data_IF_022010946736
#
_entry.id   IF_022010946736
#
_cell.length_a   1.000
_cell.length_b   1.000
_cell.length_c   1.000
_cell.angle_alpha   90.00
_cell.angle_beta   90.00
_cell.angle_gamma   90.00
#
_symmetry.space_group_name_H-M   'P 1'
#
loop_
_entity.id
_entity.type
_entity.pdbx_description
1 polymer ?
#
# COMPACT_ATOMS: atom_id res chain seq x y z
N UNK A 1 13.42 56.85 -22.48
CA UNK A 1 13.67 56.39 -21.56
C UNK A 1 11.92 55.20 -21.73
N UNK A 2 12.65 54.23 -22.17
CA UNK A 2 11.75 53.28 -22.81
C UNK A 2 11.33 51.71 -21.43
N UNK A 3 10.17 51.51 -21.73
CA UNK A 3 10.01 50.36 -20.08
C UNK A 3 9.91 49.31 -20.89
N UNK A 4 10.69 48.08 -20.93
CA UNK A 4 10.90 47.48 -21.19
C UNK A 4 9.86 46.00 -21.33
N UNK A 5 9.77 44.70 -21.96
CA UNK A 5 9.05 43.90 -22.67
C UNK A 5 8.39 42.90 -20.64
N UNK A 6 7.08 42.36 -20.49
CA UNK A 6 7.05 40.70 -20.52
C UNK A 6 5.15 40.60 -20.47
N UNK A 7 5.21 39.91 -21.48
CA UNK A 7 4.03 39.11 -21.55
C UNK A 7 4.34 37.79 -21.90
N UNK A 8 4.33 37.32 -21.00
CA UNK A 8 5.04 35.76 -20.52
C UNK A 8 3.26 34.98 -20.73
N UNK A 9 3.21 34.00 -21.69
CA UNK A 9 2.05 32.77 -22.00
C UNK A 9 1.28 33.05 -21.09
N UNK A 10 0.49 33.21 -21.10
CA UNK A 10 -0.99 32.59 -20.33
C UNK A 10 -2.20 31.84 -21.22
N UNK A 11 -1.65 31.10 -22.05
CA UNK A 11 -2.03 29.54 -22.65
C UNK A 11 -1.57 28.87 -22.03
N UNK A 12 -2.21 28.81 -20.60
CA UNK A 12 -2.06 27.08 -20.02
C UNK A 12 -3.24 26.24 -20.88
N UNK A 13 -2.26 25.51 -21.66
CA UNK A 13 -3.33 25.10 -23.00
C UNK A 13 -4.17 24.59 -22.63
N UNK A 14 -5.30 24.22 -23.15
CA UNK A 14 -6.72 23.57 -23.06
C UNK A 14 -6.27 22.17 -22.96
N UNK A 15 -5.32 21.79 -23.89
CA UNK A 15 -5.33 20.72 -24.56
C UNK A 15 -4.37 19.81 -23.39
N UNK A 16 -4.07 20.43 -22.33
CA UNK A 16 -3.12 19.46 -20.83
C UNK A 16 -4.21 19.31 -19.87
N UNK A 17 -5.72 20.49 -19.63
CA UNK A 17 -6.59 20.14 -19.12
C UNK A 17 -7.19 18.87 -19.01
N UNK A 18 -7.60 18.69 -20.14
CA UNK A 18 -8.09 17.69 -20.93
C UNK A 18 -7.46 15.83 -20.75
N UNK A 19 -6.40 16.19 -20.96
CA UNK A 19 -5.00 15.23 -20.62
C UNK A 19 -5.26 14.56 -19.64
N UNK A 20 -5.36 15.56 -18.53
CA UNK A 20 -5.62 15.39 -16.87
C UNK A 20 -6.59 14.91 -16.69
N UNK A 21 -7.63 15.02 -16.97
CA UNK A 21 -9.18 14.69 -16.54
C UNK A 21 -8.96 13.50 -17.42
N UNK A 22 -8.30 12.44 -18.77
CA UNK A 22 -8.35 11.68 -19.20
C UNK A 22 -8.07 10.43 -18.34
N UNK A 23 -6.59 11.05 -17.83
CA UNK A 23 -5.57 10.19 -16.78
C UNK A 23 -6.26 9.73 -15.37
N UNK A 24 -6.87 10.85 -14.93
CA UNK A 24 -7.90 10.68 -13.87
C UNK A 24 -9.02 10.03 -13.67
N UNK A 25 -9.75 10.03 -15.05
CA UNK A 25 -11.04 9.24 -15.55
C UNK A 25 -10.27 7.45 -15.56
N UNK A 26 -9.33 7.71 -16.14
CA UNK A 26 -8.61 6.13 -16.39
C UNK A 26 -8.31 5.79 -15.05
N UNK A 27 -7.46 6.47 -13.40
CA UNK A 27 -7.06 5.89 -12.94
C UNK A 27 -8.04 5.33 -12.02
N UNK A 28 -9.29 6.58 -12.11
CA UNK A 28 -10.69 6.45 -11.14
C UNK A 28 -11.01 4.82 -11.72
N UNK A 29 -11.40 4.74 -12.93
CA UNK A 29 -11.85 3.37 -13.41
C UNK A 29 -10.98 2.22 -12.81
N UNK A 30 -9.71 2.22 -13.01
CA UNK A 30 -8.67 1.29 -12.90
C UNK A 30 -8.83 0.44 -11.39
N UNK A 31 -8.78 1.82 -10.35
CA UNK A 31 -8.94 1.81 -8.85
C UNK A 31 -10.12 1.05 -8.77
N UNK A 32 -11.24 1.66 -9.37
CA UNK A 32 -12.63 1.23 -8.40
C UNK A 32 -12.93 -0.60 -9.12
N UNK A 33 -12.66 -0.84 -10.25
CA UNK A 33 -12.42 -2.09 -10.42
C UNK A 33 -11.35 -3.33 -9.38
N UNK A 34 -10.30 -2.42 -9.07
CA UNK A 34 -9.41 -2.89 -8.49
C UNK A 34 -9.87 -3.17 -6.80
N UNK A 35 -10.67 -2.47 -6.22
CA UNK A 35 -11.27 -2.50 -5.42
C UNK A 35 -12.57 -3.25 -5.28
N UNK A 36 -13.14 -3.62 -6.57
CA UNK A 36 -14.44 -3.74 -6.66
C UNK A 36 -14.24 -5.51 -6.42
N UNK A 37 -12.86 -5.86 -7.14
CA UNK A 37 -12.26 -6.95 -6.99
C UNK A 37 -11.71 -7.83 -5.79
N UNK A 38 -11.34 -6.79 -5.27
CA UNK A 38 -11.22 -7.21 -3.36
C UNK A 38 -12.96 -7.62 -2.72
N UNK A 39 -13.67 -6.44 -3.00
CA UNK A 39 -14.72 -6.22 -2.30
C UNK A 39 -15.81 -6.94 -2.44
N UNK A 40 -15.83 -7.60 -3.26
CA UNK A 40 -16.23 -8.94 -3.58
C UNK A 40 -16.46 -10.28 -2.68
N UNK A 41 -15.26 -9.93 -2.11
CA UNK A 41 -15.24 -11.24 -1.07
C UNK A 41 -15.82 -10.62 0.68
N UNK A 42 -16.22 -9.75 0.14
CA UNK A 42 -16.50 -9.53 2.32
C UNK A 42 -18.29 -9.77 1.59
N UNK A 43 -18.18 -10.03 3.03
CA UNK A 43 -20.10 -10.43 3.30
C UNK A 43 -20.80 -9.19 4.38
N UNK A 44 -22.27 -8.65 3.38
CA UNK A 44 -22.44 -8.84 1.90
C UNK A 44 -21.11 -8.08 1.10
N UNK A 45 -21.33 -8.99 -0.05
CA UNK A 45 -20.47 -8.25 -1.31
C UNK A 45 -20.76 -6.76 -1.06
N UNK A 46 -19.46 -5.57 -1.38
CA UNK A 46 -19.71 -4.47 -1.53
C UNK A 46 -19.45 -4.06 -3.32
N UNK A 47 -20.24 -3.10 -3.95
CA UNK A 47 -19.55 -2.46 -4.62
C UNK A 47 -19.68 -1.16 -5.06
N UNK A 48 -18.28 -0.33 -5.34
CA UNK A 48 -18.42 0.51 -5.74
C UNK A 48 -18.60 1.08 -6.58
N UNK A 49 -19.66 2.02 -7.21
CA UNK A 49 -19.74 2.82 -8.46
C UNK A 49 -19.02 4.32 -8.85
N UNK A 50 -19.21 4.81 -7.95
CA UNK A 50 -18.33 6.34 -7.90
C UNK A 50 -17.07 6.08 -6.84
N UNK A 51 -16.12 6.04 -6.75
CA UNK A 51 -15.00 6.06 -6.22
C UNK A 51 -14.90 7.55 -5.29
N UNK A 52 -15.19 8.42 -5.79
CA UNK A 52 -15.23 10.23 -5.03
C UNK A 52 -16.29 10.11 -3.91
N UNK A 53 -17.13 9.48 -4.36
CA UNK A 53 -18.34 9.61 -3.20
C UNK A 53 -18.44 8.50 -2.32
N UNK A 54 -18.08 7.00 -2.67
CA UNK A 54 -18.17 6.00 -1.86
C UNK A 54 -17.47 5.57 -1.09
N UNK A 55 -16.39 6.28 -0.60
CA UNK A 55 -15.10 6.50 -0.11
C UNK A 55 -15.41 7.29 1.12
N UNK A 56 -16.34 8.27 0.94
CA UNK A 56 -16.19 9.57 1.73
C UNK A 56 -16.79 9.24 3.49
N UNK A 57 -17.60 8.14 3.36
CA UNK A 57 -17.99 7.71 5.14
C UNK A 57 -16.99 7.27 5.83
N UNK A 58 -16.06 6.64 4.93
CA UNK A 58 -14.97 5.47 4.85
C UNK A 58 -15.62 4.08 5.14
N UNK A 59 -16.77 3.71 4.95
CA UNK A 59 -16.94 2.28 5.23
C UNK A 59 -16.35 1.79 3.86
N UNK A 60 -16.39 1.57 2.77
CA UNK A 60 -15.56 0.87 2.01
C UNK A 60 -14.42 0.88 1.66
N UNK A 61 -13.71 1.81 2.49
CA UNK A 61 -12.38 1.95 2.46
C UNK A 61 -11.66 0.53 4.45
N UNK A 62 -12.94 0.91 5.37
CA UNK A 62 -12.78 -0.01 6.50
C UNK A 62 -12.79 -1.83 5.91
N UNK A 63 -13.83 -1.90 5.24
CA UNK A 63 -14.22 -2.88 4.95
C UNK A 63 -12.57 -3.21 3.58
N UNK A 64 -12.54 -2.85 2.63
CA UNK A 64 -11.04 -3.36 1.56
C UNK A 64 -10.25 -3.68 2.99
N UNK A 65 -9.38 -2.35 3.78
CA UNK A 65 -8.51 -2.63 4.43
C UNK A 65 -8.77 -3.99 5.62
N UNK A 66 -10.07 -4.55 5.76
CA UNK A 66 -10.84 -5.77 6.69
C UNK A 66 -10.10 -6.86 5.82
N UNK A 67 -10.43 -6.66 4.77
CA UNK A 67 -10.30 -8.15 3.30
C UNK A 67 -8.53 -7.96 3.15
N UNK A 68 -8.15 -7.15 2.98
CA UNK A 68 -6.46 -7.01 2.80
C UNK A 68 -5.59 -7.37 4.01
N UNK A 69 -5.68 -6.75 5.12
CA UNK A 69 -5.11 -6.68 6.44
C UNK A 69 -5.40 -8.28 7.50
N UNK A 70 -6.90 -8.55 6.90
CA UNK A 70 -6.96 -9.88 7.94
C UNK A 70 -7.36 -9.21 9.55
N UNK A 71 -7.41 -7.98 9.16
CA UNK A 71 -7.61 -7.21 10.69
C UNK A 71 -9.20 -6.26 10.77
N UNK A 72 -9.66 -6.60 11.61
CA UNK A 72 -10.78 -5.89 12.53
C UNK A 72 -10.47 -3.92 12.50
N UNK A 73 -10.95 -3.47 11.57
CA UNK A 73 -10.83 -2.03 10.97
C UNK A 73 -11.92 -1.08 12.01
N UNK A 74 -11.44 -0.76 13.42
CA UNK A 74 -12.85 0.13 13.88
C UNK A 74 -13.54 1.42 12.54
N UNK A 75 -14.51 1.49 12.68
CA UNK A 75 -15.52 2.25 11.97
C UNK A 75 -16.86 2.32 12.36
N UNK A 76 -17.78 3.88 12.61
CA UNK A 76 -18.90 3.23 13.05
C UNK A 76 -20.12 3.71 12.09
N UNK A 77 -20.86 2.77 12.17
CA UNK A 77 -22.26 2.65 11.49
C UNK A 77 -23.44 3.36 11.98
N UNK A 78 -23.09 4.40 12.41
CA UNK A 78 -23.76 5.65 13.03
C UNK A 78 -25.43 5.64 11.84
N UNK A 79 -26.46 5.60 12.26
CA UNK A 79 -27.53 5.50 11.57
C UNK A 79 -27.90 6.94 10.54
N UNK A 80 -27.35 8.01 11.35
CA UNK A 80 -27.16 9.38 10.49
C UNK A 80 -25.41 9.92 10.34
N UNK A 81 -25.61 10.05 9.24
CA UNK A 81 -23.95 10.31 8.61
C UNK A 81 -23.97 11.43 8.31
N UNK A 82 -23.51 12.09 9.38
CA UNK A 82 -23.33 13.32 9.54
C UNK A 82 -21.85 13.80 9.22
N UNK A 83 -21.40 14.86 8.71
CA UNK A 83 -19.79 14.92 8.34
C UNK A 83 -18.83 14.89 9.40
N UNK A 84 -19.19 14.90 10.46
CA UNK A 84 -18.44 14.87 12.17
C UNK A 84 -18.21 13.06 12.16
N UNK A 85 -18.99 12.56 11.94
CA UNK A 85 -19.24 11.06 11.80
C UNK A 85 -18.16 10.48 10.84
N UNK A 86 -18.30 10.55 9.85
CA UNK A 86 -17.45 10.47 8.35
C UNK A 86 -15.48 10.56 8.74
N UNK A 87 -15.70 12.36 9.02
CA UNK A 87 -14.65 12.78 9.61
C UNK A 87 -13.46 11.56 10.25
N UNK A 88 -14.68 11.48 11.62
CA UNK A 88 -13.49 10.43 12.53
C UNK A 88 -13.54 8.97 11.95
N UNK A 89 -14.16 8.48 11.29
CA UNK A 89 -14.33 7.23 10.39
C UNK A 89 -12.58 6.86 9.59
N UNK A 90 -12.84 8.24 8.85
CA UNK A 90 -11.58 8.32 7.88
C UNK A 90 -10.30 8.50 8.85
N UNK A 91 -10.61 9.47 10.35
CA UNK A 91 -9.10 9.17 10.86
C UNK A 91 -8.68 8.09 11.42
N UNK A 92 -9.69 7.65 12.15
CA UNK A 92 -9.57 5.80 11.56
C UNK A 92 -8.64 5.01 11.40
N UNK A 93 -9.36 4.64 10.14
CA UNK A 93 -8.82 4.32 8.74
C UNK A 93 -7.52 5.01 8.77
N UNK A 94 -7.42 5.84 8.56
CA UNK A 94 -6.02 6.58 8.19
C UNK A 94 -4.93 5.97 9.46
N UNK A 95 -5.55 6.30 10.27
CA UNK A 95 -4.29 5.77 11.76
C UNK A 95 -4.28 4.26 11.99
N UNK A 96 -5.35 3.52 11.17
CA UNK A 96 -4.83 1.88 11.31
C UNK A 96 -3.91 1.68 10.29
N UNK A 97 -4.26 2.72 8.63
CA UNK A 97 -3.33 2.19 7.98
C UNK A 97 -1.48 2.83 8.28
N UNK A 98 -1.69 3.95 8.72
CA UNK A 98 0.03 4.54 9.20
C UNK A 98 0.40 3.78 10.56
N UNK A 99 -0.60 3.55 11.89
CA UNK A 99 0.08 2.84 13.16
C UNK A 99 -0.28 1.11 13.18
N UNK A 100 -1.11 0.49 12.22
CA UNK A 100 -0.82 -1.06 12.18
C UNK A 100 -0.92 -1.75 10.95
N UNK A 101 -0.72 -0.55 9.85
CA UNK A 101 -0.05 -1.18 8.41
C UNK A 101 0.90 -0.71 7.90
N UNK A 102 2.02 0.22 8.53
CA UNK A 102 3.06 0.88 8.51
C UNK A 102 3.25 1.64 6.94
N UNK A 103 2.00 1.94 6.94
CA UNK A 103 2.26 2.44 5.18
C UNK A 103 1.96 4.26 5.63
N UNK A 104 3.21 5.20 4.76
CA UNK A 104 3.15 6.10 4.71
C UNK A 104 2.59 6.86 3.61
N UNK A 105 1.31 7.37 4.64
CA UNK A 105 0.91 8.45 3.57
C UNK A 105 1.34 9.71 3.77
N UNK A 106 1.41 10.85 2.67
CA UNK A 106 2.07 11.54 2.37
C UNK A 106 0.89 12.76 1.71
N UNK A 107 0.49 13.84 2.77
CA UNK A 107 -0.41 15.26 2.71
C UNK A 107 -1.79 14.35 2.26
N UNK A 108 -2.26 13.22 3.06
CA UNK A 108 -3.55 12.55 3.23
C UNK A 108 -4.54 13.44 4.55
N UNK A 109 -4.85 14.23 4.33
CA UNK A 109 -5.93 14.87 5.08
C UNK A 109 -7.40 14.24 5.53
N UNK A 110 -7.84 13.72 6.48
CA UNK A 110 -9.06 13.29 6.35
C UNK A 110 -10.44 13.87 5.74
N UNK A 111 -10.45 15.45 6.15
CA UNK A 111 -11.58 16.23 5.66
C UNK A 111 -11.86 16.15 3.65
N UNK A 112 -10.29 15.88 3.16
CA UNK A 112 -10.42 16.12 1.64
C UNK A 112 -10.70 14.73 1.08
N UNK A 113 -10.43 13.66 2.01
CA UNK A 113 -11.48 12.49 1.52
C UNK A 113 -12.62 12.24 1.89
N UNK A 114 -13.47 12.91 2.88
CA UNK A 114 -14.42 13.43 3.07
C UNK A 114 -14.99 13.88 1.69
N UNK A 115 -14.70 15.17 1.55
CA UNK A 115 -14.86 15.78 0.68
C UNK A 115 -15.00 15.10 -1.09
N UNK A 116 -14.08 14.04 -0.73
CA UNK A 116 -14.20 13.32 -2.31
C UNK A 116 -13.33 13.91 -3.73
N UNK A 117 -12.29 14.87 -2.63
CA UNK A 117 -11.72 15.33 -3.79
C UNK A 117 -10.46 13.99 -4.30
N UNK A 118 -10.92 14.13 -5.73
CA UNK A 118 -9.73 13.00 -6.96
C UNK A 118 -8.66 12.79 -6.53
N UNK A 119 -7.85 14.28 -6.55
CA UNK A 119 -6.53 13.59 -6.43
C UNK A 119 -5.66 12.96 -5.32
N UNK A 120 -6.62 13.35 -3.91
CA UNK A 120 -6.63 12.76 -2.43
C UNK A 120 -6.95 11.14 -2.49
N UNK A 121 -8.03 11.29 -3.25
CA UNK A 121 -8.70 10.01 -2.86
C UNK A 121 -7.88 9.12 -4.09
N UNK A 122 -7.66 9.33 -5.15
CA UNK A 122 -6.85 8.73 -5.89
C UNK A 122 -5.16 8.55 -5.49
N UNK A 123 -4.87 8.98 -4.56
CA UNK A 123 -3.30 9.34 -4.15
C UNK A 123 -3.25 8.13 -2.66
N UNK A 124 -4.72 7.63 -2.25
CA UNK A 124 -4.80 7.58 -0.73
C UNK A 124 -5.32 5.67 -1.79
N UNK A 125 -5.89 5.55 -2.30
CA UNK A 125 -6.41 4.18 -2.77
C UNK A 125 -4.75 3.65 -3.79
N UNK A 126 -4.30 4.27 -4.09
CA UNK A 126 -2.39 4.13 -4.78
C UNK A 126 -1.71 3.74 -3.64
N UNK A 127 -1.94 4.40 -3.00
CA UNK A 127 -0.97 4.24 -1.59
C UNK A 127 -0.95 2.48 -1.49
N UNK A 128 -2.43 2.05 -0.71
CA UNK A 128 -3.15 0.80 -0.45
C UNK A 128 -2.71 -0.39 -1.71
N UNK A 129 -2.69 0.01 -2.44
CA UNK A 129 -2.39 -1.04 -3.25
C UNK A 129 -0.98 -1.20 -4.00
N UNK A 130 -0.06 -0.04 -3.40
CA UNK A 130 0.97 -0.05 -3.35
C UNK A 130 1.94 -1.30 -2.07
N UNK A 131 1.07 -0.82 -1.28
CA UNK A 131 1.80 -1.56 0.15
C UNK A 131 0.94 -3.16 -0.03
N UNK A 132 -0.07 -3.37 -0.39
CA UNK A 132 -0.67 -4.68 0.17
C UNK A 132 -0.62 -5.58 -1.63
N UNK A 133 -0.10 -5.26 -2.56
CA UNK A 133 0.54 -5.89 -3.01
C UNK A 133 1.51 -6.13 -4.04
N UNK A 134 2.52 -4.87 -3.26
CA UNK A 134 4.07 -4.82 -4.06
C UNK A 134 4.61 -5.91 -2.55
N UNK A 135 4.23 -5.53 -1.17
CA UNK A 135 4.52 -5.81 -0.17
C UNK A 135 4.22 -8.02 0.06
N UNK A 136 3.45 -7.84 -0.81
CA UNK A 136 3.15 -9.89 -0.55
C UNK A 136 4.28 -10.69 -1.91
N UNK A 137 5.04 -9.75 -2.67
CA UNK A 137 6.46 -10.73 -2.93
C UNK A 137 7.68 -10.51 -2.65
N UNK A 138 7.68 -9.97 -1.83
CA UNK A 138 8.91 -10.33 -1.03
C UNK A 138 9.29 -11.52 0.39
N UNK A 139 7.52 -11.83 0.46
CA UNK A 139 7.48 -12.64 1.88
C UNK A 139 7.71 -14.00 0.71
N UNK A 140 8.21 -14.75 -0.12
CA UNK A 140 8.10 -16.38 -0.54
C UNK A 140 9.88 -16.62 -0.03
N UNK A 141 10.55 -15.90 0.46
CA UNK A 141 12.09 -16.01 0.66
C UNK A 141 12.26 -16.49 2.39
N UNK A 142 11.40 -16.90 3.21
CA UNK A 142 11.36 -17.09 4.41
C UNK A 142 11.71 -19.18 4.57
N UNK A 143 12.13 -18.99 5.24
CA UNK A 143 12.80 -20.45 4.51
C UNK A 143 12.14 -20.61 6.43
N UNK A 144 11.19 -22.08 6.28
CA UNK A 144 10.44 -23.02 7.15
C UNK A 144 11.58 -23.17 8.39
N UNK A 145 10.90 -22.74 9.69
CA UNK A 145 11.82 -23.41 10.57
C UNK A 145 11.20 -24.78 10.89
N UNK A 146 11.80 -25.70 11.37
CA UNK A 146 11.46 -27.16 11.52
C UNK A 146 11.00 -27.73 13.07
N UNK A 147 9.99 -27.95 13.36
CA UNK A 147 9.59 -28.42 14.29
C UNK A 147 10.72 -28.68 15.28
N UNK A 148 11.05 -28.75 16.41
CA UNK A 148 12.11 -29.43 17.57
C UNK A 148 11.78 -30.97 18.42
N UNK A 149 12.37 -31.50 17.38
CA UNK A 149 12.14 -33.33 17.54
C UNK A 149 13.75 -33.69 18.21
N UNK A 150 13.94 -33.75 19.34
CA UNK A 150 15.00 -34.17 20.43
C UNK A 150 16.19 -35.09 19.55
N UNK A 151 17.72 -34.55 19.77
CA UNK A 151 18.22 -35.26 20.67
C UNK A 151 19.77 -34.69 20.72
N UNK A 152 20.48 -34.45 21.66
CA UNK A 152 21.96 -34.23 21.86
C UNK A 152 22.80 -35.22 21.11
N UNK A 153 24.26 -35.52 21.07
CA UNK A 153 25.36 -34.43 21.69
C UNK A 153 26.36 -33.98 20.63
N UNK A 154 26.47 -32.74 21.33
CA UNK A 154 27.82 -31.60 20.75
C UNK A 154 28.44 -32.56 19.90
N UNK A 155 29.32 -31.97 18.72
CA UNK A 155 30.52 -31.75 18.28
C UNK A 155 30.80 -30.65 18.02
N UNK A 156 31.74 -29.92 17.70
CA UNK A 156 31.81 -28.50 17.68
C UNK A 156 32.13 -27.90 16.73
N UNK A 157 31.13 -27.31 16.17
CA UNK A 157 30.92 -26.35 14.95
C UNK A 157 31.86 -25.18 15.10
N UNK A 158 32.77 -25.19 13.92
CA UNK A 158 33.38 -24.45 13.59
C UNK A 158 32.96 -23.04 13.37
N UNK A 159 33.26 -21.98 14.04
CA UNK A 159 33.03 -20.50 14.35
C UNK A 159 32.92 -20.01 12.92
N UNK A 160 31.89 -19.27 12.74
CA UNK A 160 31.28 -18.61 12.13
C UNK A 160 32.60 -17.50 11.40
N UNK A 161 32.66 -17.24 10.15
CA UNK A 161 33.34 -16.22 9.73
C UNK A 161 33.33 -15.42 9.73
N UNK A 162 34.52 -14.05 10.50
CA UNK A 162 33.99 -12.93 10.87
C UNK A 162 34.30 -11.83 9.53
N UNK A 163 34.11 -12.60 8.02
CA UNK A 163 34.36 -12.07 6.95
C UNK A 163 34.04 -12.49 5.95
N UNK A 164 33.15 -12.24 5.08
CA UNK A 164 32.03 -13.24 3.90
C UNK A 164 33.12 -13.57 3.13
N UNK A 165 33.89 -12.74 2.37
CA UNK A 165 34.99 -13.14 1.78
C UNK A 165 36.04 -14.30 2.20
N UNK A 166 36.45 -14.05 3.28
CA UNK A 166 37.05 -15.44 3.46
C UNK A 166 36.05 -16.78 3.43
N UNK A 167 35.30 -17.29 3.69
CA UNK A 167 33.84 -17.72 3.35
C UNK A 167 33.58 -18.38 1.99
N UNK A 168 33.54 -17.92 1.02
CA UNK A 168 33.68 -17.85 0.06
C UNK A 168 35.13 -18.27 -0.48
N UNK A 169 35.98 -18.16 -0.63
CA UNK A 169 37.44 -18.80 -0.76
C UNK A 169 37.33 -19.60 0.04
N UNK A 170 37.09 -20.24 1.37
CA UNK A 170 37.15 -21.48 1.99
C UNK A 170 36.01 -22.77 1.39
N UNK A 171 34.79 -21.91 1.07
CA UNK A 171 34.19 -22.68 0.74
C UNK A 171 34.08 -23.44 -1.05
N UNK A 172 34.82 -22.72 -2.01
CA UNK A 172 35.02 -22.95 -2.99
C UNK A 172 36.17 -23.87 -3.09
N UNK A 173 37.43 -23.80 -2.12
CA UNK A 173 38.74 -24.76 -1.88
C UNK A 173 37.67 -26.04 -1.34
N UNK A 174 37.08 -26.33 -0.44
CA UNK A 174 36.43 -27.56 -0.50
C UNK A 174 35.98 -28.19 -1.25
N UNK A 175 35.06 -27.58 -2.55
CA UNK A 175 34.71 -28.02 -3.35
C UNK A 175 35.58 -28.76 -4.30
N UNK A 176 36.58 -27.47 -4.58
CA UNK A 176 37.03 -28.22 -5.59
C UNK A 176 38.55 -29.67 -5.23
N UNK A 177 38.51 -29.62 -3.93
CA UNK A 177 39.34 -30.77 -3.24
C UNK A 177 38.62 -32.10 -3.34
N UNK A 178 37.33 -32.01 -2.84
CA UNK A 178 36.44 -33.29 -3.29
C UNK A 178 35.47 -33.68 -4.45
N UNK A 179 35.93 -32.95 -5.30
CA UNK A 179 36.04 -33.35 -6.80
C UNK A 179 36.90 -34.13 -7.90
N UNK A 180 38.22 -34.44 -7.11
CA UNK A 180 38.94 -34.84 -8.02
C UNK A 180 39.36 -36.48 -7.16
N UNK A 181 38.40 -37.43 -5.95
CA UNK A 181 38.24 -38.36 -5.23
C UNK A 181 37.37 -39.29 -5.94
#
# INVERSE_FOLDING_TARGET
MEPETFNGNQNINFFDLSALDQQEAVQKRTFTNWMNSCLKRSDPPILVHDLFQDVQDGLVLAKLLEILSSKKVPWDTATVQQRTHKLSNIRNIIDFLTNECKVKLININPSDIVDGKPAIVLGLIWAIILHFQVGRTDDSSKPLKPSPQNQSPKSPVPAQPENPKNFLLTWVNTILKNSQD
#
